data_IF_504009905590
#
_entry.id   IF_504009905590
#
_cell.length_a   1.000
_cell.length_b   1.000
_cell.length_c   1.000
_cell.angle_alpha   90.00
_cell.angle_beta   90.00
_cell.angle_gamma   90.00
#
_symmetry.space_group_name_H-M   'P 1'
#
loop_
_entity.id
_entity.type
_entity.pdbx_description
1 polymer ?
#
# COMPACT_ATOMS: atom_id res chain seq x y z
N UNK A 1 8.22 -28.99 -14.32
CA UNK A 1 8.54 -28.16 -14.98
C UNK A 1 8.30 -26.69 -14.04
N UNK A 2 7.32 -26.55 -13.49
CA UNK A 2 6.40 -25.58 -12.33
C UNK A 2 7.41 -24.72 -11.49
N UNK A 3 7.89 -25.70 -10.70
CA UNK A 3 8.83 -24.55 -9.50
C UNK A 3 10.23 -24.70 -9.87
N UNK A 4 10.89 -24.55 -11.48
CA UNK A 4 11.99 -24.25 -11.55
C UNK A 4 11.99 -23.18 -11.98
N UNK A 5 11.55 -22.51 -12.64
CA UNK A 5 11.35 -20.79 -12.97
C UNK A 5 11.45 -19.95 -11.27
N UNK A 6 10.21 -20.31 -10.50
CA UNK A 6 10.24 -19.41 -9.49
C UNK A 6 11.86 -19.68 -8.15
N UNK A 7 12.05 -20.95 -8.47
CA UNK A 7 13.74 -21.44 -7.55
C UNK A 7 14.73 -20.61 -8.53
N UNK A 8 14.83 -20.19 -9.63
CA UNK A 8 15.87 -19.76 -10.40
C UNK A 8 15.70 -17.98 -9.81
N UNK A 9 14.32 -17.81 -10.31
CA UNK A 9 14.23 -16.70 -9.88
C UNK A 9 15.03 -16.04 -8.57
N UNK A 10 14.42 -16.73 -7.60
CA UNK A 10 14.79 -16.13 -6.44
C UNK A 10 16.45 -16.47 -5.95
N UNK A 11 17.17 -17.33 -6.90
CA UNK A 11 18.20 -17.68 -6.20
C UNK A 11 18.84 -16.51 -7.12
N UNK A 12 18.42 -15.94 -8.71
CA UNK A 12 19.17 -14.40 -8.96
C UNK A 12 18.86 -13.52 -8.06
N UNK A 13 17.79 -13.33 -7.58
CA UNK A 13 17.53 -12.07 -6.45
C UNK A 13 18.25 -12.10 -5.02
N UNK A 14 18.60 -13.54 -4.72
CA UNK A 14 19.43 -13.64 -3.24
C UNK A 14 20.91 -13.73 -3.89
N UNK A 15 21.62 -13.87 -5.38
CA UNK A 15 22.47 -13.40 -5.51
C UNK A 15 23.05 -12.53 -5.70
N UNK A 16 21.73 -11.60 -6.37
CA UNK A 16 22.03 -9.76 -6.29
C UNK A 16 22.21 -9.29 -5.14
N UNK A 17 21.53 -10.12 -4.04
CA UNK A 17 21.22 -8.87 -2.70
C UNK A 17 23.17 -9.27 -2.12
N UNK A 18 23.30 -10.93 -2.43
CA UNK A 18 24.59 -10.90 -1.88
C UNK A 18 25.80 -10.21 -2.79
N UNK A 19 25.59 -9.88 -3.70
CA UNK A 19 26.88 -9.20 -4.59
C UNK A 19 26.87 -7.91 -4.17
N UNK A 20 25.22 -7.15 -4.00
CA UNK A 20 24.91 -5.76 -4.12
C UNK A 20 24.93 -5.15 -2.32
N UNK A 21 24.94 -6.02 -1.38
CA UNK A 21 25.41 -6.29 0.04
C UNK A 21 26.82 -6.18 0.60
N UNK A 22 27.58 -7.14 -0.72
CA UNK A 22 28.90 -7.60 -0.14
C UNK A 22 30.50 -6.73 0.39
N UNK A 23 30.17 -5.30 0.06
CA UNK A 23 30.63 -4.15 0.50
C UNK A 23 29.93 -3.59 1.41
N UNK A 24 28.90 -3.51 2.12
CA UNK A 24 28.21 -3.44 3.07
C UNK A 24 28.77 -3.36 4.34
N UNK A 25 29.59 -2.35 5.02
CA UNK A 25 30.54 -2.12 6.05
C UNK A 25 28.89 -2.06 7.67
N UNK A 26 28.58 -3.32 7.67
CA UNK A 26 27.39 -2.90 9.30
C UNK A 26 28.47 -1.63 10.21
N UNK A 27 27.31 -0.67 10.50
CA UNK A 27 28.00 0.23 11.68
C UNK A 27 28.92 -0.49 12.72
N UNK A 28 30.06 -1.06 12.73
CA UNK A 28 30.55 -1.40 13.82
C UNK A 28 31.15 -0.62 14.51
N UNK A 29 30.32 -0.80 16.12
CA UNK A 29 30.82 -0.68 17.31
C UNK A 29 29.56 -1.41 18.26
N UNK A 30 30.08 -1.14 19.49
CA UNK A 30 29.04 -0.97 20.87
C UNK A 30 27.95 -2.35 21.14
N UNK A 31 29.20 -2.43 22.12
CA UNK A 31 28.49 -3.42 23.43
C UNK A 31 28.14 -2.29 24.58
N UNK A 32 29.47 -1.56 24.42
CA UNK A 32 29.05 -0.75 25.74
C UNK A 32 28.57 0.43 25.32
N UNK A 33 28.06 0.45 24.17
CA UNK A 33 26.73 1.75 23.78
C UNK A 33 25.64 1.42 23.39
N UNK A 34 25.22 -0.43 23.46
CA UNK A 34 23.67 -0.42 23.12
C UNK A 34 23.14 -0.07 24.29
N UNK A 35 23.42 -0.05 25.71
CA UNK A 35 22.05 0.71 26.90
C UNK A 35 22.02 1.92 26.37
N UNK A 36 22.55 2.70 26.05
CA UNK A 36 23.20 4.27 25.76
C UNK A 36 21.72 4.09 23.76
N UNK A 37 22.17 3.77 23.04
CA UNK A 37 21.53 3.54 22.23
C UNK A 37 19.85 2.52 22.41
N UNK A 38 19.76 2.09 23.15
CA UNK A 38 18.37 1.75 23.52
C UNK A 38 17.59 2.51 23.89
N UNK A 39 18.03 3.40 25.18
CA UNK A 39 17.88 4.44 25.71
C UNK A 39 17.41 5.97 24.53
N UNK A 40 18.24 5.80 23.84
CA UNK A 40 17.70 7.05 23.18
C UNK A 40 16.98 6.82 21.94
N UNK A 41 17.12 5.08 21.24
CA UNK A 41 15.88 4.41 20.21
C UNK A 41 14.85 4.44 21.24
N UNK A 42 14.93 4.26 22.45
CA UNK A 42 13.04 4.43 23.22
C UNK A 42 13.43 5.71 23.36
N UNK A 43 13.82 6.77 23.64
CA UNK A 43 13.91 8.22 23.72
C UNK A 43 13.22 8.30 22.35
N UNK A 44 13.42 8.32 21.24
CA UNK A 44 13.43 8.41 19.81
C UNK A 44 11.60 7.95 19.12
N UNK A 45 11.60 6.78 20.14
CA UNK A 45 10.62 6.03 19.78
C UNK A 45 9.48 6.86 20.18
N UNK A 46 9.57 7.12 21.43
CA UNK A 46 8.31 8.28 22.48
C UNK A 46 8.32 9.00 22.03
N UNK A 47 9.00 10.24 21.48
CA UNK A 47 8.89 11.09 20.96
C UNK A 47 8.32 11.34 19.36
N UNK A 48 8.47 9.91 18.93
CA UNK A 48 7.10 9.84 17.06
C UNK A 48 6.17 9.70 17.83
N UNK A 49 6.01 9.10 18.44
CA UNK A 49 4.58 8.36 19.36
C UNK A 49 3.94 9.69 19.62
N UNK A 50 4.85 10.83 19.94
CA UNK A 50 3.79 12.27 20.48
C UNK A 50 3.77 12.99 19.17
N UNK A 51 3.84 12.35 18.12
CA UNK A 51 3.90 13.69 16.84
C UNK A 51 2.49 13.12 16.33
N UNK A 52 1.79 13.89 16.13
CA UNK A 52 0.05 13.82 15.82
C UNK A 52 0.22 13.32 14.38
N UNK A 53 1.12 13.99 13.09
CA UNK A 53 1.61 13.16 12.19
C UNK A 53 2.27 11.26 12.01
N UNK A 54 2.08 11.08 13.12
CA UNK A 54 2.55 9.54 13.21
C UNK A 54 1.33 9.04 13.49
N UNK A 55 0.56 9.27 14.12
CA UNK A 55 -0.68 8.36 13.98
C UNK A 55 -1.55 8.52 12.93
N UNK A 56 -2.00 9.73 11.74
CA UNK A 56 -2.13 9.99 10.87
C UNK A 56 -1.85 9.17 9.67
N UNK A 57 -0.51 9.36 9.80
CA UNK A 57 0.63 8.17 8.62
C UNK A 57 0.11 6.76 9.06
N UNK A 58 -0.33 6.32 10.18
CA UNK A 58 -0.25 4.88 10.47
C UNK A 58 -1.85 4.40 9.84
N UNK A 59 -2.96 5.58 10.37
CA UNK A 59 -4.62 4.91 10.14
C UNK A 59 -4.19 5.19 8.81
N UNK A 60 -3.50 6.29 7.42
CA UNK A 60 -3.34 5.66 6.45
C UNK A 60 -2.54 4.99 6.01
N UNK A 61 -1.28 4.29 6.08
CA UNK A 61 -1.42 3.00 5.68
C UNK A 61 -2.08 1.77 6.29
N UNK A 62 -2.63 1.86 7.63
CA UNK A 62 -3.65 0.94 7.55
C UNK A 62 -4.56 0.55 6.24
N UNK A 63 -5.24 1.90 5.94
CA UNK A 63 -6.19 2.21 4.92
C UNK A 63 -5.83 1.55 3.71
N UNK A 64 -4.63 1.97 2.82
CA UNK A 64 -3.59 1.58 2.06
C UNK A 64 -3.99 0.32 2.24
N UNK A 65 -3.06 -0.72 3.02
CA UNK A 65 -2.85 -1.73 3.43
C UNK A 65 -4.68 -2.93 3.36
N UNK A 66 -5.19 -2.17 3.23
CA UNK A 66 -6.67 -3.15 4.01
C UNK A 66 -7.06 -2.89 2.38
N UNK A 67 -6.78 -1.79 1.48
CA UNK A 67 -7.20 -1.61 0.38
C UNK A 67 -6.80 -2.22 -0.44
N UNK A 68 -5.20 -2.35 -0.92
CA UNK A 68 -4.78 -3.34 -1.67
C UNK A 68 -4.76 -4.66 -1.73
N UNK A 69 -4.39 -5.36 -0.53
CA UNK A 69 -4.64 -6.83 0.03
C UNK A 69 -6.09 -7.46 0.17
N UNK A 70 -7.00 -6.74 0.13
CA UNK A 70 -8.12 -6.82 0.41
C UNK A 70 -8.62 -7.14 -0.81
N UNK A 71 -8.25 -6.23 -2.19
CA UNK A 71 -8.73 -6.19 -3.33
C UNK A 71 -7.66 -7.38 -4.33
N UNK A 72 -6.53 -7.54 -3.24
CA UNK A 72 -5.69 -8.74 -4.14
C UNK A 72 -6.03 -10.00 -3.84
N UNK A 73 -6.61 -10.39 -2.42
CA UNK A 73 -6.88 -11.42 -2.18
C UNK A 73 -8.52 -12.00 -2.14
N UNK A 74 -9.21 -10.71 -2.84
CA UNK A 74 -10.55 -11.05 -3.30
C UNK A 74 -10.65 -11.32 -4.63
N UNK A 75 -9.80 -10.62 -5.37
CA UNK A 75 -10.08 -9.98 -6.75
C UNK A 75 -10.38 -11.27 -8.10
N UNK A 76 -9.69 -12.67 -7.53
CA UNK A 76 -9.51 -13.05 -8.64
C UNK A 76 -11.09 -13.90 -8.25
N UNK A 77 -11.50 -14.43 -6.87
CA UNK A 77 -12.69 -14.81 -6.50
C UNK A 77 -14.13 -14.30 -7.13
N UNK A 78 -13.79 -12.68 -6.87
CA UNK A 78 -15.28 -11.75 -7.32
C UNK A 78 -15.24 -11.75 -8.66
N UNK A 79 -13.82 -12.03 -9.64
CA UNK A 79 -13.95 -11.92 -11.54
C UNK A 79 -14.44 -13.77 -11.55
N UNK A 80 -14.44 -14.39 -10.76
CA UNK A 80 -15.11 -15.70 -10.91
C UNK A 80 -16.20 -15.62 -11.34
N UNK A 81 -16.43 -15.22 -9.80
CA UNK A 81 -18.18 -15.54 -9.42
C UNK A 81 -19.18 -14.91 -9.84
N UNK A 82 -18.61 -13.32 -9.50
CA UNK A 82 -19.69 -12.63 -10.24
C UNK A 82 -19.16 -11.98 -11.59
N UNK A 83 -17.73 -12.03 -11.96
CA UNK A 83 -17.61 -11.06 -13.27
C UNK A 83 -18.26 -12.69 -14.91
N UNK A 84 -18.12 -14.03 -13.86
CA UNK A 84 -17.84 -15.08 -14.94
C UNK A 84 -16.81 -15.88 -15.39
N UNK A 85 -15.42 -14.44 -15.11
CA UNK A 85 -14.16 -15.12 -15.61
C UNK A 85 -13.28 -16.04 -14.99
N UNK A 86 -12.80 -16.81 -16.14
CA UNK A 86 -12.41 -17.98 -16.18
C UNK A 86 -11.30 -18.33 -14.97
N UNK A 87 -11.12 -19.20 -14.21
CA UNK A 87 -9.98 -19.21 -13.28
C UNK A 87 -8.52 -18.50 -13.82
N UNK A 88 -8.00 -19.40 -14.85
CA UNK A 88 -6.57 -18.95 -15.76
C UNK A 88 -6.82 -17.60 -15.65
N UNK A 89 -7.62 -16.68 -16.06
CA UNK A 89 -8.01 -15.67 -17.12
C UNK A 89 -8.06 -14.70 -15.71
N UNK A 90 -8.73 -14.92 -14.49
CA UNK A 90 -8.47 -14.40 -13.15
C UNK A 90 -7.61 -13.55 -12.78
N UNK A 91 -6.83 -15.05 -12.66
CA UNK A 91 -5.34 -14.74 -12.15
C UNK A 91 -4.44 -13.74 -12.89
N UNK A 92 -4.55 -13.74 -14.74
CA UNK A 92 -3.78 -12.43 -15.34
C UNK A 92 -4.27 -11.52 -14.87
N UNK A 93 -6.13 -11.41 -14.42
CA UNK A 93 -5.92 -10.03 -14.51
C UNK A 93 -5.56 -9.80 -12.92
N UNK A 94 -5.45 -10.38 -11.43
CA UNK A 94 -4.86 -10.42 -10.78
C UNK A 94 -3.22 -9.35 -11.28
N UNK A 95 -2.75 -10.43 -11.92
CA UNK A 95 -1.33 -10.01 -12.56
C UNK A 95 -1.31 -8.24 -13.00
N UNK A 96 -2.58 -8.04 -13.72
CA UNK A 96 -2.68 -6.72 -14.27
C UNK A 96 -2.97 -5.70 -13.25
N UNK A 97 -3.49 -6.20 -12.26
CA UNK A 97 -3.87 -4.99 -11.35
C UNK A 97 -2.26 -4.99 -10.49
N UNK A 98 -1.31 -6.06 -10.56
CA UNK A 98 -0.36 -5.45 -9.71
C UNK A 98 1.06 -4.78 -10.86
N UNK A 99 0.88 -5.21 -12.02
CA UNK A 99 1.78 -4.59 -13.34
C UNK A 99 1.05 -3.21 -13.05
N UNK A 100 -0.21 -2.75 -13.03
CA UNK A 100 -0.60 -1.77 -13.30
C UNK A 100 -0.16 -0.72 -11.97
N UNK A 101 -0.31 -1.39 -10.52
CA UNK A 101 0.28 -0.85 -9.27
C UNK A 101 2.22 -0.58 -9.77
N UNK A 102 2.42 -1.49 -10.10
CA UNK A 102 3.93 -1.50 -10.07
C UNK A 102 4.20 0.03 -11.57
N UNK A 103 3.42 -0.15 -12.25
CA UNK A 103 3.40 1.10 -13.60
C UNK A 103 3.19 2.45 -12.45
N UNK A 104 2.34 2.10 -12.04
CA UNK A 104 2.05 3.52 -11.11
C UNK A 104 2.97 4.46 -10.35
N UNK A 105 3.83 3.16 -9.82
CA UNK A 105 4.76 3.38 -8.50
C UNK A 105 5.85 4.06 -9.28
N UNK A 106 6.07 3.65 -10.64
CA UNK A 106 7.11 4.43 -11.31
C UNK A 106 6.84 5.72 -12.08
N UNK A 107 5.75 5.63 -12.61
CA UNK A 107 5.35 6.56 -13.28
C UNK A 107 4.86 8.13 -12.38
N UNK A 108 3.88 7.95 -10.79
CA UNK A 108 4.19 9.23 -10.00
C UNK A 108 5.39 9.40 -9.15
N UNK A 109 6.19 8.80 -8.89
CA UNK A 109 7.26 9.03 -8.51
C UNK A 109 8.28 9.95 -9.00
N UNK A 110 8.11 9.71 -9.89
CA UNK A 110 8.68 11.52 -10.37
C UNK A 110 7.99 12.80 -10.29
N UNK A 111 7.28 13.16 -10.98
CA UNK A 111 6.07 14.21 -11.09
C UNK A 111 5.16 14.57 -9.45
N UNK A 112 5.28 13.55 -8.18
CA UNK A 112 4.22 13.76 -7.30
C UNK A 112 5.19 15.07 -6.34
N UNK A 113 6.24 15.54 -6.09
CA UNK A 113 7.49 16.42 -6.17
C UNK A 113 6.53 17.91 -5.53
N UNK A 114 5.56 18.37 -7.36
CA UNK A 114 5.15 19.43 -7.34
C UNK A 114 3.42 19.72 -7.24
N UNK A 115 2.63 18.42 -6.42
CA UNK A 115 1.34 18.23 -6.51
C UNK A 115 0.90 18.53 -4.90
N UNK A 116 0.47 19.53 -4.62
CA UNK A 116 -0.04 19.76 -3.49
C UNK A 116 -0.85 17.97 -2.97
N UNK A 117 0.10 17.61 -1.50
CA UNK A 117 -0.04 16.59 -1.03
C UNK A 117 -1.38 15.58 -0.92
N UNK A 118 -2.64 16.80 -0.50
CA UNK A 118 -3.76 16.45 -0.18
C UNK A 118 -4.37 16.50 -1.56
N UNK A 119 -4.32 17.10 -2.23
CA UNK A 119 -4.95 17.15 -3.64
C UNK A 119 -4.86 16.34 -4.44
N UNK A 120 -3.60 15.75 -4.59
CA UNK A 120 -3.31 14.49 -5.53
C UNK A 120 -3.32 13.79 -4.94
N UNK A 121 -3.63 12.77 -3.68
CA UNK A 121 -3.75 11.53 -3.33
C UNK A 121 -5.44 11.59 -3.09
N UNK A 122 -6.43 12.95 -2.79
CA UNK A 122 -7.79 12.54 -2.98
C UNK A 122 -7.69 12.34 -4.86
N UNK A 123 -7.35 12.68 -5.47
CA UNK A 123 -7.76 13.10 -7.01
C UNK A 123 -7.03 11.07 -7.42
N UNK A 124 -6.04 10.35 -6.96
CA UNK A 124 -5.68 9.15 -7.40
C UNK A 124 -6.52 8.58 -6.47
N UNK A 125 -7.07 8.57 -5.28
CA UNK A 125 -8.02 7.65 -4.48
C UNK A 125 -9.54 7.95 -5.20
N UNK A 126 -9.84 9.05 -6.12
CA UNK A 126 -10.74 9.12 -6.58
C UNK A 126 -10.83 8.18 -7.93
N UNK A 127 -9.99 8.14 -8.96
CA UNK A 127 -9.70 7.72 -9.89
C UNK A 127 -9.53 6.01 -9.69
N UNK A 128 -9.15 5.56 -8.30
CA UNK A 128 -9.67 4.45 -8.48
C UNK A 128 -10.59 3.92 -7.87
N UNK A 129 -10.99 4.41 -7.25
CA UNK A 129 -13.02 4.71 -7.09
C UNK A 129 -13.88 4.48 -8.04
N UNK A 130 -13.41 5.45 -9.04
CA UNK A 130 -14.18 5.30 -10.50
C UNK A 130 -14.04 4.04 -11.17
N UNK A 131 -12.61 3.98 -11.33
CA UNK A 131 -12.01 2.42 -11.78
C UNK A 131 -12.84 1.19 -11.39
N UNK A 132 -12.85 1.18 -9.79
CA UNK A 132 -13.79 0.55 -9.16
C UNK A 132 -15.37 0.34 -9.05
N UNK A 133 -15.93 1.66 -9.81
CA UNK A 133 -17.26 1.84 -9.96
C UNK A 133 -17.24 1.35 -11.38
N UNK A 134 -16.84 1.67 -12.22
CA UNK A 134 -17.23 1.02 -13.43
C UNK A 134 -16.93 -0.39 -13.13
N UNK A 135 -15.84 -1.28 -12.44
CA UNK A 135 -15.70 -2.26 -12.45
C UNK A 135 -16.81 -2.58 -12.25
N UNK A 136 -17.52 -2.40 -10.81
CA UNK A 136 -18.67 -2.76 -10.64
C UNK A 136 -19.80 -2.80 -11.03
N UNK A 137 -19.97 -1.97 -12.04
CA UNK A 137 -21.44 -1.84 -12.76
C UNK A 137 -21.71 -2.25 -14.29
N UNK A 138 -20.09 -2.77 -14.80
CA UNK A 138 -19.79 -2.90 -16.05
C UNK A 138 -19.77 -4.58 -16.17
N UNK A 139 -20.35 -5.11 -17.06
CA UNK A 139 -20.09 -6.38 -17.51
C UNK A 139 -19.39 -6.30 -18.63
N UNK A 140 -18.55 -5.97 -18.78
CA UNK A 140 -17.66 -6.79 -20.24
C UNK A 140 -16.24 -6.58 -19.66
N UNK A 141 -15.81 -8.25 -20.79
CA UNK A 141 -14.50 -8.53 -19.94
C UNK A 141 -13.35 -7.76 -20.84
N UNK A 142 -13.62 -7.08 -21.57
CA UNK A 142 -12.15 -5.80 -21.99
C UNK A 142 -11.95 -4.87 -20.85
N UNK A 143 -13.25 -4.36 -20.31
CA UNK A 143 -13.61 -3.31 -19.61
C UNK A 143 -12.88 -3.60 -17.70
N UNK A 144 -13.32 -5.24 -18.15
CA UNK A 144 -12.56 -5.48 -16.58
C UNK A 144 -11.34 -5.16 -16.92
N UNK A 145 -10.29 -5.78 -17.60
CA UNK A 145 -8.95 -5.74 -17.60
C UNK A 145 -8.21 -4.19 -17.82
N UNK A 146 -8.40 -3.51 -18.37
CA UNK A 146 -8.85 -2.17 -18.62
C UNK A 146 -8.70 -1.61 -16.91
N UNK A 147 -10.05 -1.54 -16.21
CA UNK A 147 -10.49 -0.91 -15.39
C UNK A 147 -9.74 -1.40 -13.82
N UNK A 148 -9.20 -3.00 -13.58
CA UNK A 148 -8.69 -3.81 -12.96
C UNK A 148 -7.01 -3.18 -12.97
N UNK A 149 -6.31 -3.19 -14.39
CA UNK A 149 -5.11 -1.92 -14.51
C UNK A 149 -5.21 -0.60 -13.65
N UNK A 150 -6.03 -0.06 -13.98
CA UNK A 150 -6.26 1.12 -13.89
C UNK A 150 -6.65 1.49 -12.24
N UNK A 151 -7.43 0.58 -11.77
CA UNK A 151 -7.22 0.90 -10.37
C UNK A 151 -5.78 0.81 -9.42
N UNK A 152 -5.27 -0.52 -10.16
CA UNK A 152 -3.58 -0.53 -9.92
C UNK A 152 -3.07 0.39 -9.62
N UNK A 153 -3.03 1.06 -10.93
CA UNK A 153 -2.05 2.03 -11.49
C UNK A 153 -1.95 3.41 -10.90
N UNK A 154 -3.50 4.02 -10.51
CA UNK A 154 -3.60 5.14 -9.38
C UNK A 154 -4.05 4.58 -7.77
N UNK A 155 -3.41 3.58 -6.96
CA UNK A 155 -3.23 3.07 -6.18
C UNK A 155 -1.42 2.85 -5.88
N UNK A 156 -1.05 2.70 -7.18
CA UNK A 156 0.39 2.51 -6.43
C UNK A 156 1.25 3.00 -6.24
N UNK A 157 0.70 4.40 -6.02
CA UNK A 157 1.98 5.85 -5.06
C UNK A 157 1.52 5.76 -4.00
N UNK A 158 0.10 5.11 -4.00
CA UNK A 158 -0.44 6.00 -2.34
C UNK A 158 0.17 5.10 -0.65
N UNK A 159 0.83 4.11 -1.25
CA UNK A 159 1.88 3.54 -0.04
C UNK A 159 3.47 4.32 0.19
N UNK A 160 4.04 4.57 -1.02
CA UNK A 160 5.78 5.88 -0.87
C UNK A 160 5.02 7.29 -0.75
N UNK A 161 3.71 7.69 -0.98
CA UNK A 161 3.32 8.69 -1.04
C UNK A 161 3.04 9.09 0.74
N UNK A 162 2.13 8.35 1.42
CA UNK A 162 2.06 8.76 2.64
C UNK A 162 3.38 8.56 3.23
N UNK A 163 4.28 7.17 3.06
CA UNK A 163 5.89 7.26 3.63
C UNK A 163 6.27 8.64 3.93
N UNK A 164 6.44 9.12 2.14
CA UNK A 164 7.53 10.16 1.92
C UNK A 164 6.15 11.79 3.24
N UNK A 165 5.06 11.52 2.81
CA UNK A 165 4.13 12.76 3.69
C UNK A 165 4.81 12.56 4.88
N UNK A 166 4.56 11.08 6.11
CA UNK A 166 5.23 11.40 7.09
C UNK A 166 6.88 11.83 7.16
N UNK A 167 7.52 11.05 7.08
CA UNK A 167 9.11 11.03 6.49
C UNK A 167 9.43 12.69 6.94
N UNK A 168 8.47 13.30 5.62
CA UNK A 168 9.18 15.26 5.59
C UNK A 168 8.74 15.73 6.79
N UNK A 169 7.89 15.33 7.97
CA UNK A 169 7.29 15.71 8.64
C UNK A 169 8.23 15.54 10.25
N UNK A 170 9.40 15.05 9.97
CA UNK A 170 9.78 14.31 11.39
C UNK A 170 11.49 14.59 10.83
N UNK A 171 12.19 15.09 11.94
CA UNK A 171 13.75 15.39 11.63
C UNK A 171 14.22 14.04 11.00
N UNK A 172 16.24 14.34 10.22
CA UNK A 172 16.44 13.47 10.01
C UNK A 172 16.66 12.19 10.51
N UNK A 173 16.89 12.27 11.73
CA UNK A 173 17.14 11.08 12.92
C UNK A 173 16.07 10.48 13.32
N UNK A 174 15.00 10.77 12.89
CA UNK A 174 13.75 9.82 13.16
C UNK A 174 12.89 9.81 11.93
N UNK A 175 13.10 9.71 10.72
CA UNK A 175 12.83 9.63 9.85
C UNK A 175 12.83 7.89 9.48
N UNK A 176 13.73 7.01 9.88
CA UNK A 176 13.96 5.76 9.62
C UNK A 176 12.80 4.87 10.72
N UNK A 177 12.96 5.21 11.77
CA UNK A 177 12.18 4.69 12.74
C UNK A 177 10.63 5.15 12.67
N UNK A 178 10.23 6.56 12.31
CA UNK A 178 8.37 6.37 11.67
C UNK A 178 8.11 5.55 10.98
N UNK A 179 8.97 5.38 9.87
CA UNK A 179 9.03 4.77 8.60
C UNK A 179 8.54 3.38 9.00
N UNK A 180 9.30 2.80 9.73
CA UNK A 180 9.55 1.36 10.45
C UNK A 180 8.31 1.08 11.03
N UNK A 181 7.37 2.10 12.19
CA UNK A 181 6.67 2.02 12.86
C UNK A 181 5.13 2.22 11.75
N UNK A 182 5.11 3.48 11.05
CA UNK A 182 4.22 3.33 10.03
C UNK A 182 3.64 1.95 9.20
N UNK A 183 5.19 1.42 9.16
CA UNK A 183 4.75 0.12 8.01
C UNK A 183 3.96 -0.82 9.28
N UNK A 184 4.95 -1.72 9.85
CA UNK A 184 4.84 -2.47 11.16
C UNK A 184 3.61 -2.52 11.82
N UNK A 185 3.18 -1.35 11.54
CA UNK A 185 1.44 -1.13 12.38
C UNK A 185 0.62 -1.23 10.95
N UNK A 186 0.88 -0.62 9.87
CA UNK A 186 0.10 -0.58 8.79
C UNK A 186 -0.30 -2.58 8.34
N UNK A 187 0.63 -3.44 8.58
CA UNK A 187 0.09 -5.11 8.81
C UNK A 187 -1.39 -5.58 9.16
N UNK A 188 -1.54 -4.69 10.19
CA UNK A 188 -2.36 -4.73 10.88
C UNK A 188 -3.34 -4.63 9.52
N UNK A 189 -3.81 -3.81 8.59
CA UNK A 189 -4.69 -3.42 7.10
C UNK A 189 -4.38 -4.53 7.01
N UNK A 190 -3.26 -4.63 6.16
CA UNK A 190 -3.08 -6.19 5.29
C UNK A 190 -3.75 -7.39 5.95
N UNK A 191 -4.41 -7.77 6.89
CA UNK A 191 -4.22 -9.01 7.65
C UNK A 191 -5.87 -8.76 8.02
N UNK A 192 -5.90 -7.66 8.70
CA UNK A 192 -7.18 -7.67 9.19
C UNK A 192 -8.52 -7.32 8.19
N UNK A 193 -7.75 -6.89 7.05
CA UNK A 193 -8.68 -6.01 5.97
C UNK A 193 -9.16 -7.47 5.22
N UNK A 194 -8.92 -8.41 4.88
CA UNK A 194 -9.04 -9.59 3.99
C UNK A 194 -9.91 -10.57 4.61
N UNK A 195 -9.20 -10.12 6.19
CA UNK A 195 -9.97 -11.28 7.02
C UNK A 195 -11.59 -10.56 7.75
N UNK A 196 -11.76 -9.52 7.78
CA UNK A 196 -13.08 -8.96 8.18
C UNK A 196 -14.07 -8.41 6.94
N UNK A 197 -13.39 -8.86 5.62
CA UNK A 197 -14.28 -9.13 4.51
C UNK A 197 -14.44 -9.70 3.85
N UNK A 198 -13.54 -11.28 4.28
CA UNK A 198 -14.41 -12.87 3.91
C UNK A 198 -15.44 -12.79 5.24
N UNK A 199 -15.03 -12.14 6.09
CA UNK A 199 -16.56 -12.89 7.72
C UNK A 199 -17.49 -12.06 6.90
N UNK A 200 -17.62 -10.92 6.48
CA UNK A 200 -19.02 -9.93 6.10
C UNK A 200 -19.26 -11.17 4.20
N UNK A 201 -18.75 -11.25 3.82
CA UNK A 201 -18.77 -11.54 2.45
C UNK A 201 -20.33 -13.34 2.61
N UNK A 202 -19.48 -13.77 3.80
CA UNK A 202 -19.93 -15.10 3.95
C UNK A 202 -21.99 -14.95 4.47
N UNK A 203 -21.93 -13.21 5.06
CA UNK A 203 -23.03 -13.55 5.75
C UNK A 203 -24.27 -12.48 5.11
N UNK A 204 -23.88 -11.32 4.01
CA UNK A 204 -24.40 -10.58 3.04
C UNK A 204 -25.22 -11.13 2.20
N UNK A 205 -26.00 -11.02 1.74
CA UNK A 205 -27.21 -11.26 0.67
C UNK A 205 -26.25 -11.22 -0.66
N UNK A 206 -25.59 -10.03 -1.11
CA UNK A 206 -24.75 -10.29 -2.64
C UNK A 206 -23.79 -10.85 -2.49
N UNK A 207 -23.03 -11.23 -1.17
CA UNK A 207 -22.11 -12.08 -1.51
C UNK A 207 -20.87 -11.43 -2.10
N UNK A 208 -20.14 -11.51 -2.43
CA UNK A 208 -18.39 -10.90 -3.36
C UNK A 208 -18.87 -9.87 -3.97
N UNK A 209 -20.14 -9.66 -4.44
CA UNK A 209 -20.71 -8.23 -5.14
C UNK A 209 -20.54 -7.05 -4.07
N UNK A 210 -20.40 -6.91 -2.80
CA UNK A 210 -19.77 -6.20 -2.68
C UNK A 210 -17.98 -5.20 -2.66
N UNK A 211 -17.62 -5.91 -3.04
CA UNK A 211 -16.03 -5.78 -3.30
C UNK A 211 -15.70 -4.28 -3.48
N UNK A 212 -16.18 -4.11 -5.04
CA UNK A 212 -15.81 -3.03 -5.22
C UNK A 212 -16.32 -1.78 -4.41
N UNK A 213 -17.68 -1.66 -3.83
CA UNK A 213 -18.20 -0.57 -2.68
C UNK A 213 -17.37 -0.70 -1.64
N UNK A 214 -17.05 -1.72 -0.81
CA UNK A 214 -16.14 -2.07 0.47
C UNK A 214 -14.81 -1.18 0.05
N UNK A 215 -14.14 -1.33 -0.71
CA UNK A 215 -13.11 -0.61 -1.38
C UNK A 215 -12.76 1.00 -1.98
N UNK A 216 -14.17 1.34 -2.64
CA UNK A 216 -14.24 2.62 -2.39
C UNK A 216 -14.83 3.44 -1.19
N UNK A 217 -15.12 2.69 -0.27
CA UNK A 217 -15.42 2.68 1.41
C UNK A 217 -14.05 3.63 1.78
N UNK A 218 -13.32 2.36 1.69
CA UNK A 218 -11.94 2.45 1.97
C UNK A 218 -10.89 3.42 1.43
N UNK A 219 -11.00 3.79 0.59
CA UNK A 219 -10.75 4.72 -0.74
C UNK A 219 -10.58 6.15 -0.14
N UNK A 220 -12.11 6.24 0.41
CA UNK A 220 -12.89 7.49 0.41
C UNK A 220 -12.68 7.78 1.87
N UNK A 221 -12.52 7.11 2.91
CA UNK A 221 -11.96 7.32 4.01
C UNK A 221 -10.45 7.57 4.25
N UNK A 222 -9.81 6.80 3.07
CA UNK A 222 -8.20 7.08 3.25
C UNK A 222 -7.76 8.79 2.76
N UNK A 223 -8.99 9.07 1.71
CA UNK A 223 -8.82 10.40 0.93
C UNK A 223 -9.43 11.67 2.20
N UNK A 224 -10.65 11.06 3.51
CA UNK A 224 -10.96 12.17 4.20
C UNK A 224 -9.82 12.04 5.08
N UNK A 225 -9.30 11.35 5.48
CA UNK A 225 -7.97 11.62 6.38
C UNK A 225 -6.89 12.30 5.72
N UNK A 226 -6.62 12.32 4.45
CA UNK A 226 -5.69 13.04 3.66
C UNK A 226 -6.04 14.60 4.13
N UNK A 227 -6.95 14.53 4.00
CA UNK A 227 -7.14 16.32 4.31
C UNK A 227 -7.21 16.52 5.89
N UNK A 228 -7.06 15.96 7.04
CA UNK A 228 -6.74 16.15 8.43
C UNK A 228 -5.05 16.27 8.21
N UNK A 229 -4.21 16.00 7.44
CA UNK A 229 -2.98 16.30 7.51
C UNK A 229 -2.63 17.71 7.51
N UNK A 230 -2.16 18.22 8.30
CA UNK A 230 -1.87 19.76 8.81
C UNK A 230 -0.81 20.72 7.33
N UNK A 231 -1.62 22.08 7.23
CA UNK A 231 -0.61 22.26 5.60
C UNK A 231 0.74 22.47 6.34
N UNK A 232 1.13 21.75 4.87
CA UNK A 232 2.98 22.46 5.26
C UNK A 232 3.54 23.60 5.60
N UNK A 233 3.29 24.06 6.49
CA UNK A 233 4.01 25.10 7.39
C UNK A 233 5.62 25.27 6.29
N UNK A 234 5.73 26.30 5.40
CA UNK A 234 6.52 26.44 4.62
C UNK A 234 7.55 27.41 6.25
N UNK A 235 8.92 26.31 6.42
CA UNK A 235 10.25 26.79 7.61
C UNK A 235 11.04 27.39 6.01
N UNK A 236 11.13 28.16 6.14
CA UNK A 236 12.14 29.00 5.24
C UNK A 236 13.55 28.50 5.66
#
# INVERSE_FOLDING_TARGET
>A
MYYWFPLSLALLVTLCHIVLFKDYVTPSDREHNENNEQRSARTNFIQIMYLPITWIGIILIILSFAISDTLSSWLTSYMIDIKGSEPDISRYQLSMFWAGLTCGRIFFSLPFIHVRERLGNTLLLACLGGALAVLWKVTSPATNWITIATAGFFLGPNTPGILSIVSARVPPSLKGIVVSITIGLGLVGATLGPLIFGVVVGKVGPGLGILPPVIIVLASLSAITFWTIPPRTKRD
#
